data_IF_625714860896
#
_entry.id   IF_625714860896
#
_cell.length_a   1.000
_cell.length_b   1.000
_cell.length_c   1.000
_cell.angle_alpha   90.00
_cell.angle_beta   90.00
_cell.angle_gamma   90.00
#
_symmetry.space_group_name_H-M   'P 1'
#
loop_
_entity.id
_entity.type
_entity.pdbx_description
1 polymer ?
#
# COMPACT_ATOMS: atom_id res chain seq x y z
N UNK A 1 -3.19 16.14 24.03
CA UNK A 1 -2.15 15.33 23.39
C UNK A 1 -2.37 14.08 22.68
N UNK A 2 -2.69 14.14 21.14
CA UNK A 2 -3.37 13.37 20.49
C UNK A 2 -3.11 13.29 19.01
N UNK A 3 -2.31 14.47 18.36
CA UNK A 3 -1.49 14.15 17.20
C UNK A 3 -0.51 13.27 17.01
N UNK A 4 0.20 12.98 17.85
CA UNK A 4 1.33 12.15 17.81
C UNK A 4 1.18 10.53 18.01
N UNK A 5 0.10 9.85 18.17
CA UNK A 5 -0.43 8.68 17.87
C UNK A 5 -1.36 8.31 17.05
N UNK A 6 -1.42 9.30 16.31
CA UNK A 6 -2.27 9.26 14.45
C UNK A 6 -0.95 8.78 13.44
N UNK A 7 -0.31 10.32 13.83
CA UNK A 7 0.76 10.23 12.85
C UNK A 7 1.40 9.04 12.67
N UNK A 8 1.92 8.53 13.91
CA UNK A 8 2.47 6.78 14.13
C UNK A 8 1.81 5.81 13.67
N UNK A 9 0.86 6.02 13.41
CA UNK A 9 -0.04 5.07 13.12
C UNK A 9 -0.23 5.14 10.88
N UNK A 10 -0.19 6.34 10.56
CA UNK A 10 -0.29 6.69 9.75
C UNK A 10 1.83 6.46 8.63
N UNK A 11 1.89 6.47 9.06
CA UNK A 11 3.79 5.90 8.65
C UNK A 11 3.96 4.38 8.87
N UNK A 12 3.26 3.86 9.72
CA UNK A 12 3.19 2.08 9.73
C UNK A 12 2.29 1.88 8.64
N UNK A 13 1.23 1.79 8.31
CA UNK A 13 0.48 2.01 7.04
C UNK A 13 0.95 2.21 6.04
N UNK A 14 1.96 3.32 5.71
CA UNK A 14 2.42 3.23 4.63
C UNK A 14 3.53 2.23 4.65
N UNK A 15 4.21 2.15 5.38
CA UNK A 15 5.50 1.31 5.18
C UNK A 15 5.14 -0.32 4.67
N UNK A 16 3.48 -0.85 5.70
CA UNK A 16 3.37 -1.81 5.26
C UNK A 16 2.63 -1.95 4.13
N UNK A 17 1.90 -0.77 3.45
CA UNK A 17 1.31 -0.73 2.19
C UNK A 17 2.40 -1.16 0.82
N UNK A 18 3.63 -0.06 1.35
CA UNK A 18 4.78 -0.05 0.71
C UNK A 18 5.66 -1.86 0.24
N UNK A 19 5.79 -2.50 1.74
CA UNK A 19 6.42 -3.75 1.60
C UNK A 19 5.53 -4.88 0.81
N UNK A 20 4.10 -4.62 0.68
CA UNK A 20 3.42 -5.59 0.32
C UNK A 20 3.55 -4.93 -1.16
N UNK A 21 3.48 -4.13 -1.54
CA UNK A 21 3.63 -3.77 -3.05
C UNK A 21 4.65 -4.43 -3.85
N UNK A 22 5.66 -4.13 -2.94
CA UNK A 22 7.14 -5.06 -3.50
C UNK A 22 7.21 -6.32 -3.65
N UNK A 23 6.84 -7.02 -2.54
CA UNK A 23 6.42 -8.42 -2.36
C UNK A 23 5.54 -8.96 -3.82
N UNK A 24 4.05 -8.45 -3.59
CA UNK A 24 2.99 -9.13 -4.80
C UNK A 24 3.19 -9.36 -5.76
N UNK A 25 4.15 -8.20 -7.22
CA UNK A 25 4.58 -7.99 -7.89
C UNK A 25 5.52 -9.32 -8.30
N UNK A 26 6.59 -9.63 -7.40
CA UNK A 26 7.59 -10.42 -7.55
C UNK A 26 6.83 -12.06 -7.08
N UNK A 27 5.97 -12.12 -6.12
CA UNK A 27 5.24 -13.43 -6.33
C UNK A 27 3.83 -13.50 -7.20
N UNK A 28 3.24 -12.36 -8.27
CA UNK A 28 2.71 -12.96 -8.75
C UNK A 28 3.16 -13.05 -10.54
N UNK A 29 4.35 -12.64 -10.27
CA UNK A 29 5.61 -13.19 -11.66
C UNK A 29 5.49 -14.58 -11.90
N UNK A 30 6.19 -14.84 -10.34
CA UNK A 30 6.98 -17.06 -10.26
C UNK A 30 5.60 -17.24 -10.18
N UNK A 31 4.30 -17.20 -9.68
CA UNK A 31 3.01 -17.88 -9.87
C UNK A 31 2.19 -17.93 -11.13
N UNK A 32 2.77 -17.01 -11.98
CA UNK A 32 2.76 -17.11 -13.18
C UNK A 32 3.59 -18.12 -13.95
N UNK A 33 4.96 -17.91 -14.20
CA UNK A 33 5.72 -18.53 -14.48
C UNK A 33 5.46 -20.25 -13.48
N UNK A 34 4.82 -20.51 -12.62
CA UNK A 34 4.37 -21.94 -11.94
C UNK A 34 2.81 -22.18 -12.27
N UNK A 35 2.12 -21.52 -13.33
CA UNK A 35 1.13 -22.02 -14.19
C UNK A 35 -0.09 -21.76 -13.00
N UNK A 36 0.09 -21.20 -11.66
CA UNK A 36 -0.99 -20.69 -10.77
C UNK A 36 -1.79 -19.30 -10.99
N UNK A 37 -1.89 -19.71 -11.96
CA UNK A 37 -3.40 -18.69 -12.33
C UNK A 37 -4.54 -17.64 -11.73
N UNK A 38 -5.27 -18.21 -10.75
CA UNK A 38 -5.87 -17.68 -9.82
C UNK A 38 -4.85 -16.88 -8.79
N UNK A 39 -3.49 -17.57 -8.04
CA UNK A 39 -3.24 -17.21 -7.47
C UNK A 39 -2.38 -15.68 -7.97
N UNK A 40 -1.83 -15.63 -8.75
CA UNK A 40 -1.45 -14.35 -9.71
C UNK A 40 -2.26 -13.32 -9.45
N UNK A 41 -3.62 -13.79 -10.03
CA UNK A 41 -4.48 -12.61 -10.11
C UNK A 41 -5.35 -12.74 -8.61
N UNK A 42 -4.84 -12.84 -7.90
CA UNK A 42 -5.27 -12.72 -5.89
C UNK A 42 -4.08 -11.61 -5.89
N UNK A 43 -3.03 -11.85 -6.03
CA UNK A 43 -2.05 -11.20 -5.43
C UNK A 43 -1.94 -9.67 -6.39
N UNK A 44 -2.02 -9.49 -7.80
CA UNK A 44 -2.31 -8.53 -8.51
C UNK A 44 -3.36 -7.51 -8.02
N UNK A 45 -4.57 -8.07 -7.31
CA UNK A 45 -5.95 -7.23 -7.10
C UNK A 45 -5.32 -7.02 -5.39
N UNK A 46 -4.04 -7.64 -4.16
CA UNK A 46 -3.62 -7.14 -3.44
C UNK A 46 -2.48 -5.82 -3.85
N UNK A 47 -1.99 -6.26 -5.07
CA UNK A 47 -1.09 -5.04 -5.08
C UNK A 47 -1.68 -3.96 -5.65
N UNK A 48 -2.77 -4.01 -5.96
CA UNK A 48 -3.80 -2.91 -6.86
C UNK A 48 -4.23 -1.96 -5.31
N UNK A 49 -4.78 -3.05 -4.42
CA UNK A 49 -5.28 -2.41 -2.59
C UNK A 49 -4.47 -1.60 -2.19
N UNK A 50 -3.07 -1.94 -2.11
CA UNK A 50 -2.05 -1.54 -1.69
C UNK A 50 -1.35 -0.11 -2.27
N UNK A 51 -1.57 -0.28 -3.65
CA UNK A 51 -1.69 1.13 -4.48
C UNK A 51 -2.93 2.32 -3.98
N UNK A 52 -4.20 1.89 -3.50
CA UNK A 52 -4.50 2.29 -3.76
C UNK A 52 -5.10 3.33 -1.75
N UNK A 53 -4.30 2.52 -0.88
CA UNK A 53 -3.84 2.68 0.38
C UNK A 53 -2.95 3.71 0.58
N UNK A 54 -1.49 3.24 -0.48
CA UNK A 54 -0.71 4.61 -0.51
C UNK A 54 -1.61 6.14 -0.86
N UNK A 55 -2.05 5.90 -2.27
CA UNK A 55 -2.72 6.77 -2.63
C UNK A 55 -4.02 7.66 -1.50
N UNK A 56 -4.10 6.91 -0.86
CA UNK A 56 -5.14 7.82 0.21
C UNK A 56 -4.18 8.42 1.23
N UNK A 57 -3.14 7.51 1.62
CA UNK A 57 -2.62 7.75 2.90
C UNK A 57 -1.68 9.26 2.38
N UNK A 58 -1.07 9.16 1.48
CA UNK A 58 -0.54 10.65 0.50
C UNK A 58 -1.53 11.52 0.13
N UNK A 59 -2.81 11.68 -0.29
CA UNK A 59 -3.67 12.57 -0.25
C UNK A 59 -4.04 12.99 0.88
N UNK A 60 -4.27 12.45 1.71
CA UNK A 60 -4.81 12.20 3.38
C UNK A 60 -3.99 13.58 4.10
N UNK A 61 -2.27 13.09 3.87
CA UNK A 61 -1.38 14.35 4.53
C UNK A 61 -1.36 15.78 3.60
N UNK A 62 -1.78 15.56 2.38
CA UNK A 62 -1.95 16.83 1.41
C UNK A 62 -3.13 17.83 2.00
N UNK A 63 -3.80 18.03 2.73
CA UNK A 63 -4.11 18.98 3.33
C UNK A 63 -3.70 20.34 3.57
N UNK A 64 -3.85 21.83 3.52
CA UNK A 64 -3.13 22.64 3.20
C UNK A 64 -2.88 23.67 4.00
N UNK A 65 -0.88 23.14 4.34
CA UNK A 65 -0.34 23.74 5.34
C UNK A 65 0.15 25.57 4.78
N UNK A 66 -0.45 25.50 4.27
CA UNK A 66 -0.08 26.97 3.28
C UNK A 66 -1.49 28.14 3.31
N UNK A 67 -1.84 28.20 4.34
CA UNK A 67 -3.23 28.86 4.60
C UNK A 67 -2.99 29.66 5.92
N UNK A 68 -2.06 30.39 6.40
CA UNK A 68 -2.03 31.05 7.64
C UNK A 68 -1.42 32.79 7.37
#
# INVERSE_FOLDING_TARGET
>A
MQLEDSAGDVEKAAELAEYVLAMSLQLAAMTRRAGLKGLAGSLEETHRAACAALATLQAGNAAPDDAA
#
